data_IF_949984421496
#
_entry.id   IF_949984421496
#
_cell.length_a   1.000
_cell.length_b   1.000
_cell.length_c   1.000
_cell.angle_alpha   90.00
_cell.angle_beta   90.00
_cell.angle_gamma   90.00
#
_symmetry.space_group_name_H-M   'P 1'
#
loop_
_entity.id
_entity.type
_entity.pdbx_description
1 polymer ?
#
# COMPACT_ATOMS: atom_id res chain seq x y z
N UNK A 1 -60.74 -17.62 27.10
CA UNK A 1 -61.13 -17.99 26.27
C UNK A 1 -60.18 -17.79 24.73
N UNK A 2 -59.66 -18.89 24.29
CA UNK A 2 -58.98 -19.32 23.26
C UNK A 2 -57.10 -18.80 23.21
N UNK A 3 -57.01 -20.45 22.96
CA UNK A 3 -55.37 -20.71 23.07
C UNK A 3 -55.15 -20.38 21.45
N UNK A 4 -53.80 -20.64 21.28
CA UNK A 4 -53.18 -20.71 20.26
C UNK A 4 -51.57 -21.10 20.63
N UNK A 5 -51.33 -22.23 20.22
CA UNK A 5 -49.36 -22.62 20.57
C UNK A 5 -49.32 -22.91 19.33
N UNK A 6 -47.68 -22.13 19.24
CA UNK A 6 -46.97 -22.28 17.93
C UNK A 6 -46.03 -23.27 18.11
N UNK A 7 -45.72 -24.41 18.13
CA UNK A 7 -44.73 -25.39 17.49
C UNK A 7 -43.56 -24.68 17.00
N UNK A 8 -42.36 -24.98 17.60
CA UNK A 8 -41.81 -24.99 16.74
C UNK A 8 -39.98 -26.05 17.13
N UNK A 9 -39.78 -27.19 15.93
CA UNK A 9 -38.68 -28.27 16.19
C UNK A 9 -37.32 -27.99 16.71
N UNK A 10 -37.01 -28.70 17.75
CA UNK A 10 -35.38 -28.88 18.38
C UNK A 10 -34.84 -30.25 17.36
N UNK A 11 -33.90 -29.92 16.34
CA UNK A 11 -33.26 -31.00 15.68
C UNK A 11 -32.48 -31.50 16.69
N UNK A 12 -32.21 -32.93 16.47
CA UNK A 12 -31.18 -33.81 17.46
C UNK A 12 -30.37 -34.02 16.40
N UNK A 13 -28.94 -33.90 16.87
CA UNK A 13 -27.72 -34.34 16.41
C UNK A 13 -27.68 -36.03 16.03
N UNK A 14 -27.27 -36.20 15.11
CA UNK A 14 -26.74 -37.76 14.67
C UNK A 14 -25.63 -38.25 14.68
N UNK A 15 -25.26 -38.62 15.43
CA UNK A 15 -24.14 -39.24 15.42
C UNK A 15 -23.31 -40.39 14.38
N UNK A 16 -22.74 -40.29 13.95
CA UNK A 16 -22.63 -41.17 12.73
C UNK A 16 -20.72 -42.15 13.62
N UNK A 17 -20.75 -43.13 13.63
CA UNK A 17 -19.90 -44.27 14.10
C UNK A 17 -19.49 -44.83 12.77
N UNK A 18 -17.98 -44.87 12.56
CA UNK A 18 -17.48 -44.94 11.14
C UNK A 18 -16.25 -46.08 12.22
N UNK A 19 -16.68 -47.18 12.13
CA UNK A 19 -15.90 -48.98 12.48
C UNK A 19 -14.80 -48.95 11.25
N UNK A 20 -13.46 -48.91 11.93
CA UNK A 20 -12.30 -48.89 11.35
C UNK A 20 -11.98 -50.45 11.95
N UNK A 21 -11.62 -51.30 10.73
CA UNK A 21 -11.06 -52.93 10.75
C UNK A 21 -9.83 -52.91 10.90
N UNK A 22 -8.73 -53.30 12.62
CA UNK A 22 -8.04 -53.79 12.87
C UNK A 22 -7.56 -54.96 11.36
N UNK A 23 -6.01 -54.43 10.88
CA UNK A 23 -5.39 -55.12 10.22
C UNK A 23 -4.00 -55.83 11.12
N UNK A 24 -4.09 -57.11 11.58
CA UNK A 24 -2.93 -57.29 12.34
C UNK A 24 -2.15 -57.52 11.34
N UNK A 25 -0.14 -57.20 10.91
CA UNK A 25 0.40 -58.25 10.22
C UNK A 25 1.68 -58.46 11.38
N UNK A 26 1.62 -59.80 11.61
CA UNK A 26 2.69 -60.16 12.08
C UNK A 26 3.89 -60.92 11.29
N UNK A 27 5.33 -60.41 11.08
CA UNK A 27 6.29 -60.54 10.94
C UNK A 27 7.22 -60.40 11.45
N UNK A 28 8.10 -62.08 11.82
CA UNK A 28 9.29 -62.23 11.94
C UNK A 28 10.37 -61.35 12.85
N UNK A 29 11.13 -62.24 13.97
CA UNK A 29 12.05 -61.44 14.62
C UNK A 29 12.85 -62.19 13.66
N UNK A 30 13.75 -61.57 12.91
CA UNK A 30 15.39 -61.50 12.61
C UNK A 30 15.90 -60.71 13.81
N UNK A 31 16.81 -61.09 14.79
CA UNK A 31 17.75 -60.41 15.09
C UNK A 31 18.90 -59.84 14.30
N UNK A 32 18.96 -58.27 13.87
CA UNK A 32 20.31 -57.89 13.96
C UNK A 32 20.85 -56.94 14.52
N UNK A 33 21.99 -57.20 15.51
CA UNK A 33 22.45 -56.63 16.14
C UNK A 33 23.50 -55.57 15.49
N UNK A 34 22.97 -54.56 15.16
CA UNK A 34 23.50 -53.65 14.62
C UNK A 34 24.21 -52.61 16.26
N UNK A 35 25.34 -52.47 16.46
CA UNK A 35 25.69 -50.96 17.72
C UNK A 35 25.89 -50.35 17.05
N UNK A 36 24.40 -49.35 16.81
CA UNK A 36 24.04 -48.10 16.31
C UNK A 36 24.06 -47.63 17.47
N UNK A 37 25.27 -46.67 18.25
CA UNK A 37 24.95 -45.97 19.12
C UNK A 37 24.53 -45.04 18.66
N UNK A 38 23.05 -45.09 18.88
CA UNK A 38 21.64 -43.54 19.10
C UNK A 38 22.12 -42.78 19.36
N UNK A 39 23.10 -41.72 19.35
CA UNK A 39 23.58 -40.41 20.13
C UNK A 39 22.04 -39.62 19.77
N UNK A 40 21.14 -39.86 20.44
CA UNK A 40 20.11 -38.97 20.53
C UNK A 40 21.02 -37.55 21.14
N UNK A 41 20.98 -36.72 20.20
CA UNK A 41 21.38 -35.39 19.90
C UNK A 41 20.10 -34.82 19.79
N UNK A 42 19.28 -34.69 21.50
CA UNK A 42 18.19 -34.07 21.63
C UNK A 42 18.44 -32.69 21.34
N UNK A 43 17.86 -32.12 19.79
CA UNK A 43 17.69 -30.98 18.76
C UNK A 43 17.12 -30.11 20.03
N UNK A 44 17.10 -29.82 21.01
CA UNK A 44 15.87 -28.60 21.57
C UNK A 44 16.12 -27.60 20.83
N UNK A 45 15.36 -26.99 20.60
CA UNK A 45 15.51 -25.60 19.93
C UNK A 45 15.53 -24.57 20.66
N UNK A 46 16.76 -23.92 20.77
CA UNK A 46 16.84 -22.71 21.40
C UNK A 46 15.61 -22.41 22.32
N UNK A 47 14.85 -22.06 23.06
CA UNK A 47 13.40 -21.27 23.86
C UNK A 47 13.99 -20.17 23.22
N UNK A 48 13.21 -19.57 22.02
CA UNK A 48 13.40 -18.23 21.79
C UNK A 48 12.99 -16.93 23.04
N UNK A 49 14.40 -16.59 23.39
CA UNK A 49 13.91 -15.77 24.41
C UNK A 49 12.71 -14.71 24.30
N UNK A 50 12.17 -14.25 25.50
CA UNK A 50 10.97 -13.15 25.76
C UNK A 50 11.33 -12.21 24.88
N UNK A 51 10.42 -11.34 23.94
CA UNK A 51 10.43 -10.11 23.80
C UNK A 51 11.38 -9.08 24.75
N UNK A 52 12.70 -8.05 25.18
CA UNK A 52 12.92 -7.52 25.85
C UNK A 52 12.38 -6.93 25.45
N UNK A 53 11.85 -5.76 26.43
CA UNK A 53 11.66 -4.16 26.18
C UNK A 53 12.78 -3.42 26.37
N UNK A 54 13.12 -2.97 25.49
CA UNK A 54 14.52 -1.79 25.40
C UNK A 54 14.12 -0.74 25.53
N UNK A 55 14.01 0.16 26.50
CA UNK A 55 13.51 1.35 27.21
C UNK A 55 14.82 2.59 27.29
N UNK A 56 15.09 2.99 26.03
CA UNK A 56 16.16 4.34 26.36
C UNK A 56 15.47 5.68 26.48
N UNK A 57 15.84 6.30 27.46
CA UNK A 57 15.63 7.34 28.31
C UNK A 57 16.55 8.56 26.99
N UNK A 58 16.01 9.32 26.38
CA UNK A 58 16.31 10.37 25.36
C UNK A 58 15.21 11.86 25.74
N UNK A 59 15.82 12.79 25.40
CA UNK A 59 15.33 14.33 25.20
C UNK A 59 14.17 14.23 24.15
N UNK A 60 13.13 14.25 24.34
CA UNK A 60 12.18 14.50 22.51
C UNK A 60 12.00 15.69 22.52
N UNK A 61 12.54 16.77 21.58
CA UNK A 61 12.58 17.71 20.91
C UNK A 61 11.24 18.32 20.47
N UNK A 62 10.74 18.98 20.22
CA UNK A 62 9.34 19.73 19.12
C UNK A 62 10.25 19.49 17.98
N UNK A 63 10.25 19.64 16.57
CA UNK A 63 10.58 19.58 15.56
C UNK A 63 9.89 20.89 15.46
N UNK A 64 10.78 22.20 14.92
CA UNK A 64 10.69 23.83 15.32
C UNK A 64 9.97 23.90 13.84
N UNK A 65 8.62 24.33 14.01
CA UNK A 65 8.06 25.01 13.15
C UNK A 65 6.23 24.29 13.37
N UNK A 66 5.43 24.18 11.84
CA UNK A 66 4.18 23.90 11.94
C UNK A 66 3.95 23.12 10.61
N UNK A 67 2.97 22.59 10.58
CA UNK A 67 3.02 21.54 9.30
C UNK A 67 2.13 22.53 8.47
N UNK A 68 2.69 22.52 7.07
CA UNK A 68 2.08 23.23 5.72
C UNK A 68 0.44 22.78 5.51
N UNK A 69 -0.43 23.89 5.29
CA UNK A 69 -1.62 23.96 4.94
C UNK A 69 -1.83 23.15 3.54
N UNK A 70 -0.95 22.97 2.88
CA UNK A 70 -1.34 22.38 1.46
C UNK A 70 -1.92 21.48 1.86
N UNK A 71 -3.00 20.71 0.82
CA UNK A 71 -3.81 19.50 1.01
C UNK A 71 -2.64 18.81 0.38
N UNK A 72 -2.24 17.69 0.79
CA UNK A 72 -2.03 16.41 0.66
C UNK A 72 -2.50 15.25 0.13
N UNK A 73 -2.63 14.36 -0.43
CA UNK A 73 -2.75 13.03 -1.24
C UNK A 73 -2.15 12.59 -0.88
N UNK A 74 -1.42 11.94 0.45
CA UNK A 74 -0.24 10.72 0.73
C UNK A 74 -0.51 9.74 1.35
N UNK A 75 -0.51 8.73 0.15
CA UNK A 75 -0.93 7.01 0.18
C UNK A 75 0.79 6.15 0.11
N UNK A 76 0.49 6.71 1.47
CA UNK A 76 1.98 6.07 2.14
C UNK A 76 1.67 4.11 2.79
N UNK A 77 0.60 3.74 2.74
CA UNK A 77 0.29 2.00 2.70
C UNK A 77 0.82 1.24 1.72
N UNK A 78 1.22 0.54 1.88
CA UNK A 78 1.90 -0.73 0.43
C UNK A 78 0.14 -1.45 0.67
N UNK A 79 -0.44 -1.07 -0.12
CA UNK A 79 -1.51 -1.78 0.22
C UNK A 79 -1.52 -2.76 -1.18
N UNK A 80 -1.95 -3.70 -0.81
CA UNK A 80 -1.81 -5.24 -1.60
C UNK A 80 -3.12 -5.24 -2.65
N UNK A 81 -2.60 -4.59 -4.15
CA UNK A 81 -3.99 -3.96 -4.77
C UNK A 81 -4.48 -5.29 -5.47
N UNK A 82 -5.51 -6.10 -5.11
CA UNK A 82 -6.29 -6.99 -5.18
C UNK A 82 -7.11 -6.84 -6.88
N UNK A 83 -7.92 -5.49 -6.94
CA UNK A 83 -8.33 -5.15 -8.14
C UNK A 83 -8.42 -3.79 -8.42
N UNK A 84 -8.73 -3.32 -9.60
CA UNK A 84 -8.62 -1.93 -10.04
C UNK A 84 -10.49 -1.42 -9.42
N UNK A 85 -9.72 0.01 -9.21
CA UNK A 85 -10.54 1.09 -8.54
C UNK A 85 -10.14 2.43 -8.31
N UNK A 86 -11.15 3.24 -7.50
CA UNK A 86 -10.40 4.61 -7.30
C UNK A 86 -10.01 4.54 -5.98
N UNK A 87 -8.62 5.26 -5.50
CA UNK A 87 -8.11 5.34 -4.33
C UNK A 87 -9.02 6.35 -3.39
N UNK A 88 -8.93 7.47 -3.92
CA UNK A 88 -9.64 8.65 -3.17
C UNK A 88 -10.73 9.22 -4.15
N UNK A 89 -11.36 9.55 -3.96
CA UNK A 89 -12.39 10.52 -4.74
C UNK A 89 -12.53 11.75 -3.98
N UNK A 90 -11.92 12.77 -4.25
CA UNK A 90 -12.56 14.58 -4.13
C UNK A 90 -13.90 15.03 -4.42
N UNK A 91 -14.17 14.67 -5.76
CA UNK A 91 -15.65 14.91 -6.51
C UNK A 91 -16.65 15.06 -5.63
N UNK A 92 -17.61 15.96 -6.15
CA UNK A 92 -19.15 16.01 -5.11
C UNK A 92 -19.93 14.18 -5.50
N UNK A 93 -20.43 13.99 -4.25
CA UNK A 93 -21.39 12.96 -3.99
C UNK A 93 -22.78 12.52 -4.83
N UNK A 94 -22.81 13.84 -5.76
CA UNK A 94 -24.20 14.45 -6.56
C UNK A 94 -23.65 13.05 -7.92
N UNK A 95 -25.05 12.26 -7.89
CA UNK A 95 -25.65 11.77 -9.08
C UNK A 95 -23.96 10.59 -9.22
N UNK A 96 -23.57 10.22 -8.12
CA UNK A 96 -22.31 9.07 -7.76
C UNK A 96 -23.07 7.63 -7.29
N UNK A 97 -22.85 6.67 -7.29
CA UNK A 97 -23.65 5.38 -7.68
C UNK A 97 -23.41 5.29 -6.08
N UNK A 98 -22.08 5.22 -5.64
CA UNK A 98 -21.60 5.37 -3.71
C UNK A 98 -21.51 6.81 -3.54
N UNK A 99 -22.34 7.63 -2.96
CA UNK A 99 -22.04 9.02 -2.38
C UNK A 99 -21.35 9.36 -1.53
N UNK A 100 -21.76 7.95 -0.77
CA UNK A 100 -20.52 8.48 0.88
C UNK A 100 -18.66 7.94 0.31
N UNK A 101 -18.62 7.31 -0.82
CA UNK A 101 -17.28 7.62 -1.50
C UNK A 101 -16.29 8.15 -1.82
N UNK A 102 -17.07 10.15 -1.41
CA UNK A 102 -16.47 11.19 -2.21
C UNK A 102 -16.46 12.26 -1.14
N UNK A 103 -15.33 12.19 -0.98
CA UNK A 103 -14.97 13.54 0.35
C UNK A 103 -16.10 14.76 -0.07
N UNK A 104 -16.55 15.21 -1.34
CA UNK A 104 -16.98 16.56 -1.82
C UNK A 104 -15.92 17.85 -1.31
N UNK A 105 -14.79 17.49 -1.62
CA UNK A 105 -13.56 18.43 -0.83
C UNK A 105 -12.70 18.85 -2.63
N UNK A 106 -13.67 20.73 -2.78
CA UNK A 106 -12.97 20.66 -3.73
C UNK A 106 -11.68 21.17 -3.67
N UNK A 107 -10.38 21.15 -4.28
CA UNK A 107 -9.13 21.34 -4.08
C UNK A 107 -9.15 23.10 -4.53
N UNK A 108 -8.13 23.75 -4.59
CA UNK A 108 -7.93 25.34 -4.39
C UNK A 108 -6.61 25.37 -4.87
N UNK A 109 -6.13 26.08 -5.27
CA UNK A 109 -4.58 26.53 -5.16
C UNK A 109 -3.45 25.47 -5.50
N UNK A 110 -2.38 25.14 -4.48
CA UNK A 110 -1.38 24.04 -4.51
C UNK A 110 -1.90 22.35 -4.05
N UNK A 111 -2.01 21.66 -4.46
CA UNK A 111 -1.99 20.64 -3.80
C UNK A 111 -0.81 19.66 -4.28
N UNK A 112 -0.24 18.66 -3.45
CA UNK A 112 0.20 17.66 -3.66
C UNK A 112 0.22 16.29 -3.55
N UNK A 113 0.78 15.51 -4.28
CA UNK A 113 0.00 13.70 -4.32
C UNK A 113 1.43 12.88 -4.55
N UNK A 114 1.19 12.39 -3.12
CA UNK A 114 2.39 11.06 -3.35
C UNK A 114 1.57 9.97 -2.96
N UNK A 115 1.83 8.75 -3.32
CA UNK A 115 1.63 7.38 -3.93
C UNK A 115 2.77 6.48 -3.84
N UNK A 116 2.96 5.50 -2.98
CA UNK A 116 3.90 4.44 -2.90
C UNK A 116 3.14 3.20 -3.06
N UNK A 117 3.09 2.23 -4.02
CA UNK A 117 2.92 1.32 -4.97
C UNK A 117 3.70 0.37 -4.71
N UNK A 118 3.31 -1.35 -4.36
CA UNK A 118 4.05 -2.26 -4.96
C UNK A 118 2.92 -3.64 -4.98
N UNK A 119 3.32 -4.50 -6.18
CA UNK A 119 2.55 -5.38 -6.24
C UNK A 119 3.26 -6.42 -6.11
N UNK A 120 3.26 -7.76 -4.94
CA UNK A 120 3.70 -8.67 -5.08
C UNK A 120 2.99 -10.09 -5.32
N UNK A 121 3.81 -10.81 -6.53
CA UNK A 121 3.29 -11.73 -7.56
C UNK A 121 2.27 -11.27 -8.29
N UNK A 122 2.07 -10.63 -8.85
CA UNK A 122 1.49 -9.80 -9.65
C UNK A 122 0.41 -11.43 -10.98
N UNK A 123 -0.90 -11.54 -10.51
CA UNK A 123 -0.99 -12.36 -11.21
C UNK A 123 -1.00 -13.31 -12.41
N UNK A 124 -1.33 -12.04 -13.24
CA UNK A 124 -0.48 -12.06 -14.34
C UNK A 124 0.74 -10.97 -15.17
N UNK A 125 1.91 -10.95 -14.58
CA UNK A 125 2.67 -10.11 -14.62
C UNK A 125 1.69 -8.55 -14.86
N UNK A 126 0.66 -8.39 -14.65
CA UNK A 126 -0.40 -7.17 -15.55
C UNK A 126 0.90 -5.98 -14.70
N UNK A 127 0.68 -4.76 -15.44
CA UNK A 127 1.18 -3.85 -15.44
C UNK A 127 0.38 -2.74 -14.31
N UNK A 128 0.92 -2.34 -13.03
CA UNK A 128 -0.60 -1.55 -12.13
C UNK A 128 0.14 -0.21 -12.64
N UNK A 129 -1.71 0.78 -12.78
CA UNK A 129 -1.41 1.93 -13.26
C UNK A 129 -1.86 2.73 -12.17
N UNK A 130 -1.38 4.19 -11.91
CA UNK A 130 -2.07 4.82 -11.12
C UNK A 130 -2.31 6.10 -11.85
N UNK A 131 -3.81 6.41 -12.20
CA UNK A 131 -3.93 7.35 -12.66
C UNK A 131 -4.66 8.76 -11.77
N UNK A 132 -4.41 9.79 -12.58
CA UNK A 132 -5.26 11.19 -11.73
C UNK A 132 -5.83 12.14 -12.34
N UNK A 133 -7.61 11.77 -11.79
CA UNK A 133 -8.67 12.35 -12.83
C UNK A 133 -8.67 13.68 -12.60
N UNK A 134 -8.71 14.62 -13.40
CA UNK A 134 -9.17 15.80 -12.98
C UNK A 134 -10.52 16.49 -13.40
N UNK A 135 -11.13 17.11 -12.73
CA UNK A 135 -12.35 17.58 -13.13
C UNK A 135 -12.15 19.31 -13.01
N UNK A 136 -12.89 19.80 -13.91
CA UNK A 136 -13.35 21.32 -13.71
C UNK A 136 -14.97 21.47 -14.10
N UNK A 137 -15.38 21.91 -13.06
CA UNK A 137 -16.82 22.14 -12.54
C UNK A 137 -17.51 23.08 -13.23
N UNK A 138 -16.06 24.48 -13.63
CA UNK A 138 -16.86 25.40 -14.39
C UNK A 138 -16.65 25.61 -15.70
N UNK A 139 -17.66 26.21 -16.76
CA UNK A 139 -17.15 26.90 -18.01
C UNK A 139 -16.07 27.21 -18.18
N UNK A 140 -15.47 27.93 -17.41
CA UNK A 140 -14.08 28.80 -17.39
C UNK A 140 -12.76 27.87 -17.86
N UNK A 141 -11.77 28.18 -19.01
CA UNK A 141 -11.00 27.02 -18.86
C UNK A 141 -10.01 27.39 -17.81
N UNK A 142 -9.56 25.94 -17.63
CA UNK A 142 -8.37 26.30 -16.34
C UNK A 142 -7.16 25.55 -16.71
N UNK A 143 -6.23 26.09 -16.08
CA UNK A 143 -4.19 25.49 -16.50
C UNK A 143 -4.42 24.95 -15.04
N UNK A 144 -3.69 23.87 -15.11
CA UNK A 144 -3.08 23.23 -13.86
C UNK A 144 -1.58 22.93 -14.32
N UNK A 145 -0.59 24.23 -13.68
CA UNK A 145 0.77 23.85 -13.63
C UNK A 145 1.19 22.61 -12.72
N UNK A 146 2.42 21.70 -13.16
CA UNK A 146 2.56 20.65 -12.67
C UNK A 146 4.35 21.29 -12.35
N UNK A 147 4.59 21.67 -10.99
CA UNK A 147 5.41 22.39 -10.39
C UNK A 147 6.91 21.25 -10.19
N UNK A 148 6.44 20.11 -9.92
CA UNK A 148 7.75 18.94 -9.62
C UNK A 148 6.98 17.40 -9.95
N UNK A 149 7.51 17.10 -10.48
CA UNK A 149 6.90 15.39 -10.68
C UNK A 149 8.22 14.48 -10.77
N UNK A 150 8.22 13.37 -9.95
CA UNK A 150 9.42 12.31 -10.06
C UNK A 150 8.78 10.73 -9.63
N UNK A 151 9.39 10.04 -10.18
CA UNK A 151 8.77 8.72 -10.60
C UNK A 151 9.97 7.56 -10.80
N UNK A 152 9.97 6.98 -9.71
CA UNK A 152 10.88 5.19 -10.03
C UNK A 152 10.41 3.94 -9.84
N UNK A 153 10.85 3.04 -10.36
CA UNK A 153 10.57 2.04 -10.35
C UNK A 153 11.61 1.09 -9.43
N UNK A 154 11.68 0.07 -8.95
CA UNK A 154 12.95 -0.42 -7.82
C UNK A 154 13.85 -1.44 -8.45
N UNK A 155 13.75 -1.04 -9.57
CA UNK A 155 14.99 -1.51 -10.76
C UNK A 155 15.98 0.14 -10.84
N UNK A 156 15.12 0.93 -10.82
CA UNK A 156 15.96 2.68 -11.17
C UNK A 156 16.24 2.74 -9.46
N UNK A 157 15.41 2.48 -8.64
CA UNK A 157 16.05 3.27 -7.06
C UNK A 157 15.90 1.81 -6.31
N UNK A 158 17.03 1.16 -6.16
CA UNK A 158 16.93 0.27 -5.41
C UNK A 158 17.23 0.47 -3.70
N UNK A 159 16.48 -0.73 -2.72
CA UNK A 159 16.59 -0.85 -1.02
C UNK A 159 18.69 -0.82 -1.24
N UNK A 160 19.17 -0.05 -0.62
CA UNK A 160 20.89 0.10 -0.44
C UNK A 160 20.55 0.32 1.39
N UNK A 161 21.66 -0.78 1.61
CA UNK A 161 22.30 -0.12 3.00
C UNK A 161 23.39 0.80 2.85
N UNK A 162 22.53 2.03 3.76
CA UNK A 162 23.17 3.45 4.02
C UNK A 162 24.46 3.14 5.20
N UNK A 163 24.94 4.17 5.01
CA UNK A 163 25.51 4.45 6.37
C UNK A 163 24.69 5.80 7.06
N UNK A 164 24.74 5.55 9.13
CA UNK A 164 24.03 5.96 9.92
C UNK A 164 23.49 7.63 9.57
N UNK A 165 25.15 8.47 8.82
CA UNK A 165 24.43 9.98 8.65
C UNK A 165 25.43 9.77 7.50
N UNK A 166 24.90 10.69 6.13
CA UNK A 166 25.35 10.52 4.99
C UNK A 166 24.74 12.34 4.83
N UNK A 167 25.15 13.52 3.93
CA UNK A 167 25.40 14.49 3.36
C UNK A 167 24.54 14.21 2.17
N UNK A 168 23.44 14.78 1.82
CA UNK A 168 23.17 14.62 0.41
C UNK A 168 23.36 15.99 -0.40
N UNK A 169 24.11 16.89 -0.47
CA UNK A 169 23.65 17.70 -0.97
C UNK A 169 23.65 17.98 -2.65
N UNK A 170 23.89 17.02 -2.94
CA UNK A 170 23.65 16.44 -4.73
C UNK A 170 22.87 15.39 -4.69
N UNK A 171 21.69 15.16 -4.17
CA UNK A 171 20.77 14.07 -3.77
C UNK A 171 20.82 12.92 -4.78
N UNK A 172 22.35 12.74 -4.34
CA UNK A 172 22.89 10.74 -5.02
C UNK A 172 22.06 10.12 -3.79
N UNK A 173 22.28 10.35 -2.49
CA UNK A 173 22.24 9.18 -1.46
C UNK A 173 20.89 8.83 -0.87
N UNK A 174 20.17 7.87 -1.57
CA UNK A 174 18.73 7.42 -1.35
C UNK A 174 18.85 5.67 -1.22
N UNK A 175 17.70 5.43 -0.52
CA UNK A 175 18.08 3.99 -0.24
C UNK A 175 16.04 3.52 -0.73
N UNK A 176 15.28 2.44 -1.55
CA UNK A 176 14.32 2.84 -2.42
C UNK A 176 13.89 3.89 -3.43
N UNK A 177 12.76 3.56 -3.87
CA UNK A 177 11.99 4.60 -5.23
C UNK A 177 11.45 6.06 -4.57
N UNK A 178 10.93 5.53 -3.48
CA UNK A 178 10.02 6.87 -2.43
C UNK A 178 11.29 7.64 -1.75
N UNK A 179 12.02 7.06 -1.67
CA UNK A 179 13.21 8.27 -0.96
C UNK A 179 13.95 9.04 -2.26
N UNK A 180 13.95 8.48 -3.51
CA UNK A 180 14.60 9.09 -4.28
C UNK A 180 13.50 10.37 -5.32
N UNK A 181 12.30 9.69 -5.53
CA UNK A 181 11.52 10.64 -5.47
C UNK A 181 11.11 11.66 -5.05
N UNK A 182 11.10 11.73 -3.28
CA UNK A 182 10.98 12.88 -2.47
C UNK A 182 11.98 13.88 -2.88
N UNK A 183 13.08 13.01 -2.67
CA UNK A 183 14.62 13.75 -2.63
C UNK A 183 14.52 14.95 -4.15
N UNK A 184 14.08 14.10 -5.17
CA UNK A 184 13.88 15.04 -6.41
C UNK A 184 12.78 16.47 -6.57
N UNK A 185 11.48 15.54 -6.07
CA UNK A 185 10.69 16.57 -5.78
C UNK A 185 11.04 17.74 -4.97
N UNK A 186 11.78 17.68 -3.78
CA UNK A 186 12.30 18.69 -2.79
C UNK A 186 13.20 19.28 -3.17
N UNK A 187 14.13 19.02 -4.80
CA UNK A 187 15.18 20.24 -5.26
C UNK A 187 14.39 20.51 -6.24
N UNK A 188 13.12 20.66 -6.55
CA UNK A 188 12.70 21.32 -7.92
C UNK A 188 12.03 20.17 -8.85
N UNK A 189 12.91 18.92 -8.73
CA UNK A 189 12.94 18.63 -9.90
C UNK A 189 11.75 17.97 -10.78
N UNK A 190 11.10 18.45 -11.92
CA UNK A 190 10.49 17.65 -12.97
C UNK A 190 10.73 16.72 -14.02
N UNK A 191 10.82 15.51 -13.90
CA UNK A 191 10.85 14.17 -15.13
C UNK A 191 10.00 14.52 -16.10
N UNK A 192 10.43 14.69 -17.55
CA UNK A 192 10.41 14.84 -18.63
C UNK A 192 9.16 14.45 -18.56
N UNK A 193 8.74 13.20 -18.14
CA UNK A 193 7.59 12.31 -18.79
C UNK A 193 6.11 13.37 -17.98
N UNK A 194 6.64 13.85 -17.09
CA UNK A 194 5.64 14.97 -16.65
C UNK A 194 5.37 16.07 -16.90
N UNK A 195 4.14 16.78 -17.84
CA UNK A 195 3.95 17.96 -18.31
C UNK A 195 4.19 18.47 -17.81
N UNK A 196 4.64 20.25 -18.51
CA UNK A 196 4.75 20.93 -17.42
C UNK A 196 3.50 22.13 -17.06
N UNK A 197 2.10 21.32 -18.07
CA UNK A 197 1.28 22.13 -17.80
C UNK A 197 0.11 21.73 -18.37
N UNK A 198 -1.45 21.36 -17.82
CA UNK A 198 -2.56 20.60 -18.38
C UNK A 198 -3.55 21.92 -18.70
N UNK A 199 -3.86 21.85 -19.76
CA UNK A 199 -5.03 22.71 -19.96
C UNK A 199 -6.35 22.06 -20.17
N UNK A 200 -7.66 22.90 -19.81
CA UNK A 200 -8.49 21.87 -19.46
C UNK A 200 -9.70 23.56 -20.13
N UNK A 201 -10.91 22.51 -20.94
CA UNK A 201 -12.15 23.33 -20.73
C UNK A 201 -12.88 22.69 -20.16
N UNK A 202 -14.46 22.60 -20.06
CA UNK A 202 -15.07 22.20 -19.13
C UNK A 202 -15.42 20.75 -19.56
N UNK A 203 -15.14 19.85 -18.68
CA UNK A 203 -15.16 18.41 -18.86
C UNK A 203 -14.34 17.61 -17.74
N UNK A 204 -13.57 16.13 -18.61
CA UNK A 204 -12.48 15.76 -17.61
C UNK A 204 -11.60 15.52 -18.67
N UNK A 205 -10.57 15.56 -17.82
CA UNK A 205 -8.90 15.07 -18.44
C UNK A 205 -8.37 14.14 -17.64
N UNK A 206 -8.11 12.87 -17.86
CA UNK A 206 -7.23 11.88 -17.60
C UNK A 206 -6.04 12.21 -17.68
N UNK A 207 -5.03 12.89 -16.81
CA UNK A 207 -3.98 12.74 -16.53
C UNK A 207 -3.16 11.78 -17.20
N UNK A 208 -2.92 11.34 -18.50
CA UNK A 208 -2.64 9.80 -18.57
C UNK A 208 -1.17 9.30 -18.18
N UNK A 209 -0.62 9.40 -17.27
CA UNK A 209 1.15 8.54 -17.08
C UNK A 209 0.79 7.42 -17.79
N UNK A 210 0.50 7.28 -19.14
CA UNK A 210 1.00 5.84 -19.90
C UNK A 210 2.24 5.59 -19.02
N UNK A 211 2.62 4.67 -18.32
CA UNK A 211 3.73 3.69 -18.38
C UNK A 211 4.06 3.51 -16.82
N UNK A 212 4.02 2.09 -16.62
CA UNK A 212 4.54 1.41 -15.23
C UNK A 212 4.50 1.49 -14.11
N UNK A 213 3.37 1.91 -13.09
CA UNK A 213 3.81 2.22 -11.67
C UNK A 213 4.33 3.26 -11.59
N UNK A 214 3.83 4.85 -12.38
CA UNK A 214 4.62 5.79 -12.09
C UNK A 214 4.57 7.08 -11.89
N UNK A 215 3.46 7.52 -10.42
CA UNK A 215 3.62 8.31 -9.86
C UNK A 215 4.07 8.10 -7.76
N UNK A 216 5.06 8.36 -7.76
CA UNK A 216 5.48 8.36 -6.30
C UNK A 216 5.50 9.91 -6.14
N UNK A 217 5.74 11.04 -6.62
CA UNK A 217 5.67 12.42 -5.92
C UNK A 217 4.86 13.56 -7.01
N UNK A 218 3.58 13.88 -6.92
CA UNK A 218 2.95 15.59 -7.86
C UNK A 218 3.05 16.61 -7.43
N UNK A 219 3.53 17.45 -7.57
CA UNK A 219 3.43 19.06 -6.72
C UNK A 219 2.20 19.74 -7.86
N UNK A 220 0.92 19.54 -7.87
CA UNK A 220 0.61 20.52 -9.03
C UNK A 220 -0.51 22.04 -8.32
N UNK A 221 -0.46 22.68 -9.11
CA UNK A 221 -0.82 23.81 -8.72
C UNK A 221 -1.80 24.93 -9.75
N UNK A 222 -3.23 24.72 -8.90
CA UNK A 222 -4.02 25.53 -9.90
C UNK A 222 -3.74 27.38 -9.42
N UNK A 223 -3.97 27.83 -10.05
CA UNK A 223 -4.45 29.78 -10.01
C UNK A 223 -5.38 29.64 -10.73
N UNK A 224 -5.99 30.42 -9.18
CA UNK A 224 -7.26 31.34 -9.86
C UNK A 224 -7.31 32.09 -10.21
N UNK A 225 -8.31 32.85 -11.76
CA UNK A 225 -8.11 34.64 -11.77
C UNK A 225 -8.13 35.10 -10.62
#
# INVERSE_FOLDING_TARGET
MGILQAKNHILKPVFIIISGLAITQTIGCTTFNSYHQKNQVNAQTPTKPAPQEIVQVGEIRPLPGSLDKIPVFNNNSPEWIKNEGILLSTFTPNKKKVPAAHLNFPIQGRFDLFAHHYTHTPKDLQTLYIGVILHNPSKKPITINVLQGASYLMTEAPFVTLQPYIENNDGKAFSGPGARAVADVLRGVRQKQFPAKLDFVLGYAVANPTYYSKIQNLKLYYLPP
#
